data_IF_981523437973
#
_entry.id   IF_981523437973
#
_cell.length_a   1.000
_cell.length_b   1.000
_cell.length_c   1.000
_cell.angle_alpha   90.00
_cell.angle_beta   90.00
_cell.angle_gamma   90.00
#
_symmetry.space_group_name_H-M   'P 1'
#
loop_
_entity.id
_entity.type
_entity.pdbx_description
1 polymer ?
#
# COMPACT_ATOMS: atom_id res chain seq x y z
N UNK A 1 5.65 -11.08 -12.81
CA UNK A 1 5.20 -10.22 -12.15
C UNK A 1 4.95 -11.02 -10.52
N UNK A 2 5.62 -9.92 -9.05
CA UNK A 2 5.38 -11.02 -8.15
C UNK A 2 3.70 -10.96 -7.67
N UNK A 3 3.62 -12.23 -6.69
CA UNK A 3 1.85 -11.94 -6.29
C UNK A 3 2.20 -10.78 -5.50
N UNK A 4 0.89 -10.31 -4.56
CA UNK A 4 1.02 -9.40 -4.21
C UNK A 4 -0.18 -10.28 -2.70
N UNK A 5 0.17 -10.04 -1.22
CA UNK A 5 -0.72 -10.40 0.08
C UNK A 5 -1.38 -8.89 0.76
N UNK A 6 -2.50 -9.14 0.98
CA UNK A 6 -3.04 -8.06 1.77
C UNK A 6 -3.47 -8.46 3.04
N UNK A 7 -3.30 -8.26 4.05
CA UNK A 7 -3.47 -8.48 5.31
C UNK A 7 -3.96 -6.98 5.94
N UNK A 8 -4.81 -7.02 6.81
CA UNK A 8 -4.97 -6.07 7.81
C UNK A 8 -5.95 -7.07 9.52
N UNK A 9 -5.39 -5.87 10.50
CA UNK A 9 -6.02 -6.11 11.68
C UNK A 9 -7.38 -5.68 12.15
N UNK A 10 -8.15 -6.87 13.13
CA UNK A 10 -9.19 -6.88 13.66
C UNK A 10 -9.81 -5.36 13.64
N UNK A 11 -9.16 -4.29 13.87
CA UNK A 11 -9.30 -2.99 14.16
C UNK A 11 -9.91 -2.36 13.29
N UNK A 12 -9.53 -2.89 11.67
CA UNK A 12 -10.12 -2.01 10.49
C UNK A 12 -11.30 -2.32 10.29
N UNK A 13 -12.52 -1.63 10.01
CA UNK A 13 -13.64 -1.59 9.83
C UNK A 13 -13.82 -2.51 8.57
N UNK A 14 -15.14 -3.15 8.16
CA UNK A 14 -15.08 -4.14 7.09
C UNK A 14 -15.38 -2.84 6.03
N UNK A 15 -15.93 -1.85 6.08
CA UNK A 15 -15.99 -1.12 4.94
C UNK A 15 -14.57 -0.42 4.16
N UNK A 16 -13.75 -0.05 5.26
CA UNK A 16 -12.33 0.18 5.02
C UNK A 16 -11.70 -0.48 3.93
N UNK A 17 -11.79 -1.80 4.79
CA UNK A 17 -11.33 -3.22 4.14
C UNK A 17 -11.61 -2.92 2.62
N UNK A 18 -13.48 -3.24 2.13
CA UNK A 18 -14.05 -3.26 1.52
C UNK A 18 -13.26 -1.96 0.47
N UNK A 19 -12.81 -0.95 0.69
CA UNK A 19 -12.82 0.49 0.04
C UNK A 19 -11.28 0.53 -0.18
N UNK A 20 -10.47 -0.24 0.74
CA UNK A 20 -8.67 -0.74 0.45
C UNK A 20 -8.46 -1.81 -0.61
N UNK A 21 -9.34 -2.70 -0.84
CA UNK A 21 -9.55 -3.83 -1.73
C UNK A 21 -10.09 -3.51 -3.10
N UNK A 22 -10.88 -2.83 -3.28
CA UNK A 22 -11.53 -2.39 -4.09
C UNK A 22 -10.29 -1.56 -5.01
N UNK A 23 -9.32 -0.78 -4.18
CA UNK A 23 -8.38 -0.13 -4.71
C UNK A 23 -7.01 -0.74 -5.37
N UNK A 24 -7.02 -2.02 -4.57
CA UNK A 24 -6.05 -2.66 -5.34
C UNK A 24 -6.44 -3.62 -6.19
N UNK A 25 -7.59 -4.14 -6.05
CA UNK A 25 -8.75 -5.01 -7.31
C UNK A 25 -8.50 -3.59 -8.39
N UNK A 26 -8.68 -2.36 -8.74
CA UNK A 26 -8.85 -1.34 -10.02
C UNK A 26 -7.69 -1.63 -10.16
N UNK A 27 -6.32 -1.08 -9.30
CA UNK A 27 -4.79 -0.79 -9.96
C UNK A 27 -4.67 -2.29 -10.64
N UNK A 28 -4.50 -3.60 -10.26
CA UNK A 28 -4.26 -4.55 -10.62
C UNK A 28 -5.29 -5.17 -11.83
N UNK A 29 -6.48 -4.91 -11.98
CA UNK A 29 -7.58 -5.68 -13.08
C UNK A 29 -7.41 -4.48 -14.12
N UNK A 30 -7.11 -3.34 -14.11
CA UNK A 30 -6.46 -2.12 -15.31
C UNK A 30 -5.46 -2.84 -16.19
N UNK A 31 -4.52 -3.53 -15.58
CA UNK A 31 -3.33 -4.73 -15.81
C UNK A 31 -3.92 -5.08 -17.14
N UNK A 32 -4.52 -5.85 -16.42
CA UNK A 32 -5.32 -7.26 -16.99
C UNK A 32 -5.95 -6.44 -18.31
N UNK A 33 -6.53 -5.76 -18.39
CA UNK A 33 -7.55 -5.53 -19.56
C UNK A 33 -6.54 -4.82 -20.17
N UNK A 34 -5.81 -3.81 -20.22
CA UNK A 34 -4.66 -3.79 -20.84
C UNK A 34 -3.76 -4.01 -21.53
N UNK A 35 -3.37 -5.04 -20.85
CA UNK A 35 -2.44 -6.20 -21.59
C UNK A 35 -3.37 -7.04 -22.19
N UNK A 36 -4.59 -7.46 -22.24
CA UNK A 36 -5.18 -7.97 -22.93
C UNK A 36 -5.57 -7.56 -23.98
N UNK A 37 -5.91 -6.26 -24.07
CA UNK A 37 -6.06 -5.30 -25.26
C UNK A 37 -4.65 -5.50 -26.25
N UNK A 38 -3.65 -4.95 -25.79
CA UNK A 38 -2.46 -5.44 -26.67
C UNK A 38 -1.49 -6.55 -27.18
N UNK A 39 -2.70 -7.49 -26.51
CA UNK A 39 -1.94 -8.75 -27.56
C UNK A 39 -0.85 -9.70 -26.05
N UNK A 40 -0.85 -9.09 -24.98
CA UNK A 40 -0.08 -10.06 -23.79
C UNK A 40 -1.16 -10.76 -23.22
N UNK A 41 -0.67 -11.73 -22.92
CA UNK A 41 -1.40 -12.87 -21.96
C UNK A 41 -0.70 -13.22 -20.65
N UNK A 42 -0.21 -12.21 -20.51
CA UNK A 42 0.40 -12.37 -18.84
C UNK A 42 -0.64 -11.88 -17.56
N UNK A 43 -0.77 -12.64 -17.25
CA UNK A 43 -1.75 -12.79 -16.17
C UNK A 43 -0.85 -11.20 -14.78
N UNK A 44 -2.36 -10.29 -14.49
CA UNK A 44 -1.96 -9.88 -13.51
C UNK A 44 -1.29 -9.90 -12.08
N UNK A 45 -0.68 -9.71 -11.15
CA UNK A 45 -0.22 -10.15 -10.19
C UNK A 45 -1.65 -10.88 -9.10
N UNK A 46 -1.49 -12.62 -8.84
CA UNK A 46 -2.38 -12.91 -7.94
C UNK A 46 -2.72 -12.16 -6.77
N UNK A 47 -3.37 -11.68 -6.71
CA UNK A 47 -4.22 -10.93 -5.19
C UNK A 47 -4.42 -11.62 -4.20
N UNK A 48 -3.78 -12.12 -3.24
CA UNK A 48 -4.39 -13.10 -1.67
C UNK A 48 -4.67 -12.25 -1.01
N UNK A 49 -5.85 -11.67 -0.70
CA UNK A 49 -6.18 -11.52 0.39
C UNK A 49 -7.20 -12.44 1.86
N UNK A 50 -5.66 -12.32 2.82
CA UNK A 50 -5.39 -13.14 3.68
C UNK A 50 -6.26 -12.75 5.01
N UNK A 51 -6.74 -11.34 5.39
CA UNK A 51 -7.42 -10.51 6.53
C UNK A 51 -6.56 -10.90 8.15
N UNK A 52 -6.85 -10.98 9.04
CA UNK A 52 -6.26 -11.00 10.34
C UNK A 52 -6.31 -12.23 10.13
N UNK A 53 -5.32 -13.27 9.53
CA UNK A 53 -5.06 -14.40 9.20
C UNK A 53 -4.59 -15.25 10.94
N UNK A 54 -4.33 -16.24 11.08
CA UNK A 54 -3.74 -17.11 11.80
C UNK A 54 -3.49 -18.28 11.45
N UNK A 55 -2.21 -19.07 11.41
CA UNK A 55 -1.78 -20.32 11.83
C UNK A 55 -2.14 -21.29 13.03
N UNK A 56 -3.68 -21.86 12.80
CA UNK A 56 -4.07 -22.50 14.24
C UNK A 56 -3.03 -23.51 14.81
N UNK A 57 -1.94 -24.49 13.65
CA UNK A 57 -1.11 -25.23 13.84
C UNK A 57 0.17 -25.09 15.16
N UNK A 58 0.34 -23.49 14.86
CA UNK A 58 1.50 -23.14 15.50
C UNK A 58 1.06 -22.62 17.15
N UNK A 59 1.74 -23.14 18.28
CA UNK A 59 2.26 -22.48 19.22
C UNK A 59 2.01 -21.47 19.61
N UNK A 60 1.35 -20.87 20.32
CA UNK A 60 0.53 -19.28 20.69
C UNK A 60 1.65 -18.53 21.09
N UNK A 61 3.14 -18.64 21.03
CA UNK A 61 3.97 -17.83 20.71
C UNK A 61 4.87 -17.89 20.28
N UNK A 62 4.35 -18.85 18.81
CA UNK A 62 5.58 -18.89 17.82
C UNK A 62 5.60 -18.04 17.12
N UNK A 63 6.77 -17.60 16.22
CA UNK A 63 7.08 -16.37 15.71
C UNK A 63 6.14 -16.45 14.21
N UNK A 64 5.47 -15.60 13.51
CA UNK A 64 4.96 -15.32 12.20
C UNK A 64 3.61 -16.44 12.54
N UNK A 65 2.94 -16.22 13.58
CA UNK A 65 1.67 -17.23 14.02
C UNK A 65 0.27 -16.43 13.15
N UNK A 66 0.30 -15.27 13.04
CA UNK A 66 -0.96 -14.72 12.90
C UNK A 66 -0.26 -12.97 12.23
N UNK A 67 -1.20 -12.57 11.41
CA UNK A 67 -0.95 -10.93 11.67
C UNK A 67 -0.97 -9.92 12.86
N UNK A 68 -1.93 -10.48 14.30
CA UNK A 68 -1.36 -9.87 14.98
C UNK A 68 -0.20 -9.86 15.87
N UNK A 69 0.57 -10.84 15.80
CA UNK A 69 1.65 -11.20 16.25
C UNK A 69 2.89 -9.79 15.51
N UNK A 70 2.68 -9.80 14.59
CA UNK A 70 3.42 -8.62 13.91
C UNK A 70 3.46 -7.35 14.43
N UNK A 71 1.72 -7.24 14.60
CA UNK A 71 1.63 -5.78 15.17
C UNK A 71 2.01 -5.75 16.56
N UNK A 72 1.85 -6.67 17.18
CA UNK A 72 1.88 -7.11 18.79
C UNK A 72 3.69 -6.61 18.53
N UNK A 73 4.43 -7.40 18.12
CA UNK A 73 5.77 -6.95 17.75
C UNK A 73 6.62 -5.91 17.79
N UNK A 74 5.67 -5.20 16.40
CA UNK A 74 6.03 -3.25 16.05
C UNK A 74 5.30 -2.96 16.96
N UNK A 75 4.39 -3.27 18.14
CA UNK A 75 4.04 -1.86 18.89
C UNK A 75 4.65 -1.39 19.96
N UNK A 76 4.68 0.35 20.32
CA UNK A 76 4.92 0.53 21.05
C UNK A 76 3.90 0.71 22.59
N UNK A 77 4.05 -0.15 23.26
CA UNK A 77 2.63 -0.28 24.31
C UNK A 77 2.46 0.86 25.46
N UNK A 78 3.95 1.75 25.34
CA UNK A 78 3.32 3.17 25.85
C UNK A 78 2.57 3.80 25.03
N UNK A 79 2.98 4.42 23.84
CA UNK A 79 2.30 5.26 23.09
C UNK A 79 1.05 4.80 22.16
N UNK A 80 0.75 3.20 22.11
CA UNK A 80 -0.38 2.41 21.70
C UNK A 80 0.01 2.75 20.06
N UNK A 81 1.11 2.83 19.68
CA UNK A 81 1.77 3.14 18.23
C UNK A 81 2.55 1.83 17.41
N UNK A 82 2.00 1.91 16.63
CA UNK A 82 2.81 0.60 15.69
C UNK A 82 4.42 1.59 14.81
N UNK A 83 5.49 0.97 15.24
CA UNK A 83 6.64 1.07 14.62
C UNK A 83 6.76 0.61 13.35
N UNK A 84 6.27 1.07 12.20
CA UNK A 84 6.24 0.65 10.90
C UNK A 84 7.40 0.39 10.08
N UNK A 85 8.98 0.78 11.18
CA UNK A 85 9.92 0.27 9.92
C UNK A 85 10.25 -1.13 10.85
N UNK A 86 9.85 -1.02 12.24
CA UNK A 86 9.97 -2.77 12.65
C UNK A 86 8.97 -3.54 12.10
N UNK A 87 7.61 -3.07 12.05
CA UNK A 87 6.80 -3.84 11.26
C UNK A 87 7.18 -4.76 9.56
N UNK A 88 7.90 -3.26 9.30
CA UNK A 88 8.55 -3.45 7.81
C UNK A 88 9.49 -5.02 7.87
N UNK A 89 10.58 -4.68 8.81
CA UNK A 89 11.50 -5.22 8.78
C UNK A 89 10.85 -6.54 9.20
N UNK A 90 10.26 -6.71 9.93
CA UNK A 90 9.34 -8.16 10.46
C UNK A 90 8.91 -9.23 9.44
N UNK A 91 8.22 -8.76 8.37
CA UNK A 91 7.56 -8.83 7.36
C UNK A 91 8.59 -9.09 6.25
N UNK A 92 9.37 -8.49 6.05
CA UNK A 92 10.81 -8.88 5.09
C UNK A 92 11.77 -9.80 5.61
N UNK A 93 11.99 -10.06 6.81
CA UNK A 93 12.31 -11.34 7.46
C UNK A 93 11.75 -13.17 7.70
N UNK A 94 10.32 -12.44 7.43
CA UNK A 94 9.28 -13.74 7.43
C UNK A 94 10.18 -15.17 6.37
N UNK A 95 9.94 -16.61 7.07
CA UNK A 95 10.25 -17.45 6.00
C UNK A 95 9.42 -17.02 4.38
N UNK A 96 8.78 -17.23 4.04
CA UNK A 96 8.26 -17.00 2.92
C UNK A 96 7.95 -15.89 2.10
N UNK A 97 8.55 -14.74 2.52
CA UNK A 97 9.19 -13.57 2.23
C UNK A 97 10.92 -13.52 1.60
N UNK A 98 11.35 -14.64 1.99
CA UNK A 98 12.71 -14.90 1.87
C UNK A 98 12.60 -15.88 1.04
N UNK A 99 11.57 -16.99 0.91
CA UNK A 99 11.89 -17.74 -0.13
C UNK A 99 11.30 -17.60 -1.03
N UNK A 100 10.35 -16.85 -1.27
CA UNK A 100 9.28 -15.92 -2.44
C UNK A 100 9.24 -14.72 -2.43
N UNK A 101 10.01 -13.88 -2.96
CA UNK A 101 9.52 -12.14 -2.43
C UNK A 101 8.41 -11.37 -3.21
N UNK A 102 7.64 -11.54 -2.33
CA UNK A 102 5.85 -10.96 -2.89
C UNK A 102 5.65 -9.46 -2.34
N UNK A 103 4.68 -9.15 -3.31
CA UNK A 103 4.19 -7.45 -2.64
C UNK A 103 3.58 -7.47 -1.50
N UNK A 104 3.64 -7.03 -0.27
CA UNK A 104 2.99 -7.39 1.19
C UNK A 104 2.14 -5.97 1.58
N UNK A 105 0.46 -5.91 1.64
CA UNK A 105 -0.10 -4.36 2.06
C UNK A 105 -0.42 -5.01 2.75
N UNK A 106 -0.55 -4.29 3.64
CA UNK A 106 -0.99 -4.22 5.23
C UNK A 106 -1.77 -3.06 5.64
N UNK A 107 -3.13 -2.93 6.40
CA UNK A 107 -3.74 -2.14 6.43
C UNK A 107 -3.93 -2.55 8.23
N UNK A 108 -3.47 -1.34 8.74
CA UNK A 108 -3.70 -1.28 10.53
C UNK A 108 -4.35 0.23 10.88
N UNK A 109 -5.59 -0.47 12.03
CA UNK A 109 -6.10 0.30 12.53
C UNK A 109 -5.52 0.79 14.12
N UNK A 110 -4.58 0.62 14.19
CA UNK A 110 -3.35 0.99 15.14
C UNK A 110 -2.75 2.59 14.06
N UNK A 111 -2.60 3.64 14.91
CA UNK A 111 -1.52 4.75 14.16
C UNK A 111 0.15 4.35 14.08
N UNK A 112 0.24 4.83 13.35
CA UNK A 112 1.53 4.09 12.84
C UNK A 112 2.92 5.32 12.96
N UNK A 113 4.17 4.98 13.51
CA UNK A 113 5.37 5.65 13.00
C UNK A 113 6.15 5.37 12.59
N UNK A 114 6.98 6.32 11.45
CA UNK A 114 7.47 5.87 10.77
C UNK A 114 9.18 6.51 11.14
N UNK A 115 9.29 6.89 12.01
CA UNK A 115 10.37 7.64 12.66
C UNK A 115 11.43 6.38 12.68
N UNK A 116 12.69 6.58 12.31
CA UNK A 116 13.76 5.49 12.74
C UNK A 116 14.41 5.61 13.82
N UNK A 117 14.40 4.50 14.30
CA UNK A 117 15.49 4.15 16.10
C UNK A 117 14.17 4.45 17.17
N UNK A 118 14.60 5.37 18.20
CA UNK A 118 14.06 5.84 18.96
C UNK A 118 13.71 7.31 19.11
N UNK A 119 13.39 8.04 17.98
CA UNK A 119 12.99 9.01 17.36
C UNK A 119 11.93 9.02 17.50
N UNK A 120 11.30 10.14 18.37
CA UNK A 120 9.95 10.52 18.01
C UNK A 120 9.12 10.99 16.61
N UNK A 121 8.21 9.94 16.23
CA UNK A 121 7.87 10.92 14.23
C UNK A 121 6.73 11.21 14.75
N UNK A 122 6.10 12.11 13.86
CA UNK A 122 4.22 12.42 13.86
C UNK A 122 3.45 10.90 13.37
N UNK A 123 2.60 10.65 13.58
CA UNK A 123 2.00 9.82 12.85
C UNK A 123 1.41 9.73 11.77
N UNK A 124 1.90 8.55 10.73
CA UNK A 124 2.03 8.74 9.28
C UNK A 124 0.74 8.04 9.15
N UNK A 125 0.60 8.30 7.58
CA UNK A 125 -0.41 7.18 6.79
C UNK A 125 -0.22 6.37 6.52
N UNK A 126 0.89 6.04 6.09
CA UNK A 126 1.68 5.02 5.28
C UNK A 126 3.12 4.61 5.71
N UNK A 127 3.65 3.65 5.84
CA UNK A 127 5.10 3.33 5.24
C UNK A 127 5.52 2.72 4.20
N UNK A 128 6.26 2.98 3.40
CA UNK A 128 6.32 2.09 2.00
C UNK A 128 7.95 1.82 2.17
N UNK A 129 8.21 0.11 1.85
CA UNK A 129 9.38 -0.35 1.33
C UNK A 129 9.32 -0.46 -0.06
N UNK A 130 10.15 0.19 -0.83
CA UNK A 130 9.84 0.02 -2.86
C UNK A 130 10.38 -1.30 -2.59
N UNK A 131 8.92 -1.96 -3.94
CA UNK A 131 8.62 -3.10 -4.30
C UNK A 131 8.75 -4.25 -3.61
N UNK A 132 8.21 -4.38 -2.14
CA UNK A 132 8.14 -4.96 -1.17
C UNK A 132 7.30 -4.82 -0.16
N UNK A 133 7.06 -3.85 0.51
CA UNK A 133 6.26 -3.82 1.68
C UNK A 133 5.32 -2.40 1.53
N UNK A 134 4.23 -2.72 1.98
CA UNK A 134 3.47 -1.37 1.86
C UNK A 134 2.47 -1.06 3.40
N UNK A 135 2.62 -0.44 4.31
CA UNK A 135 1.44 -0.68 5.45
C UNK A 135 0.96 1.00 5.82
N UNK A 136 -0.32 0.88 5.69
CA UNK A 136 -1.37 2.03 5.73
C UNK A 136 -2.16 1.53 6.92
N UNK A 137 -2.07 3.15 7.91
CA UNK A 137 -2.57 3.50 9.07
C UNK A 137 -3.95 4.10 8.64
N UNK A 138 -5.28 3.37 8.95
CA UNK A 138 -6.92 4.13 8.53
C UNK A 138 -6.93 4.96 10.12
N UNK A 139 -5.85 4.51 10.95
CA UNK A 139 -6.12 5.99 12.27
C UNK A 139 -6.53 7.07 12.09
N UNK A 140 -4.99 7.76 11.27
CA UNK A 140 -5.44 8.88 10.95
C UNK A 140 -6.45 9.60 10.24
N UNK A 141 -6.84 8.99 9.20
CA UNK A 141 -7.91 8.85 8.24
C UNK A 141 -9.31 9.16 8.95
N UNK A 142 -9.62 8.29 10.26
CA UNK A 142 -10.32 9.01 10.87
C UNK A 142 -10.90 10.06 11.61
N UNK A 143 -10.35 10.76 11.44
CA UNK A 143 -10.32 12.24 11.84
C UNK A 143 -11.34 12.95 10.78
N UNK A 144 -10.98 12.30 9.23
CA UNK A 144 -12.35 12.59 8.68
C UNK A 144 -13.33 12.02 9.13
N UNK A 145 -14.09 13.38 9.33
CA UNK A 145 -15.83 13.63 9.80
C UNK A 145 -16.75 12.55 9.02
N UNK A 146 -16.88 13.03 7.62
CA UNK A 146 -17.59 12.41 6.71
C UNK A 146 -16.94 11.04 6.42
N UNK A 147 -18.17 10.07 6.63
CA UNK A 147 -17.47 8.77 6.77
C UNK A 147 -17.43 8.42 4.86
N UNK A 148 -18.16 8.94 4.10
CA UNK A 148 -17.88 8.37 2.67
C UNK A 148 -17.05 9.02 1.95
N UNK A 149 -16.57 10.30 2.89
CA UNK A 149 -15.16 11.15 2.52
C UNK A 149 -14.12 9.94 2.62
N UNK A 150 -14.34 9.65 4.12
CA UNK A 150 -13.12 8.65 4.92
C UNK A 150 -12.69 7.39 3.89
N UNK A 151 -14.05 6.94 3.24
CA UNK A 151 -13.91 5.58 2.53
C UNK A 151 -12.88 6.13 1.61
N UNK A 152 -13.29 6.73 0.57
CA UNK A 152 -12.69 7.39 -0.38
C UNK A 152 -11.26 7.72 -0.29
N UNK A 153 -10.88 8.30 0.65
CA UNK A 153 -9.57 8.87 1.82
C UNK A 153 -8.59 7.38 1.49
N UNK A 154 -8.96 6.14 2.53
CA UNK A 154 -8.83 5.03 2.66
C UNK A 154 -8.36 4.51 1.09
N UNK A 155 -8.78 4.46 -0.10
CA UNK A 155 -9.51 3.83 -1.00
C UNK A 155 -8.04 4.69 -1.83
N UNK A 156 -8.27 5.99 -1.74
CA UNK A 156 -6.92 6.85 -2.65
C UNK A 156 -5.49 6.34 -1.91
N UNK A 157 -5.77 6.48 -0.47
CA UNK A 157 -4.11 5.91 0.21
C UNK A 157 -3.83 4.68 -0.50
N UNK A 158 -4.66 3.54 -0.53
CA UNK A 158 -3.95 2.05 -0.77
C UNK A 158 -3.72 2.03 -2.18
N UNK A 159 -4.02 2.70 -3.02
CA UNK A 159 -4.40 2.97 -4.72
C UNK A 159 -2.71 3.87 -4.90
N UNK A 160 -2.71 4.86 -4.08
CA UNK A 160 -0.55 5.42 -4.06
C UNK A 160 -0.19 4.41 -3.57
N UNK A 161 -0.11 3.87 -2.20
CA UNK A 161 0.85 2.63 -1.86
C UNK A 161 1.05 1.43 -3.17
N UNK A 162 0.02 1.00 -3.38
CA UNK A 162 -0.03 0.16 -4.39
C UNK A 162 0.66 0.68 -5.51
N UNK A 163 0.50 1.90 -6.30
CA UNK A 163 1.31 2.50 -7.56
C UNK A 163 2.62 2.21 -6.94
N UNK A 164 3.37 2.75 -5.40
CA UNK A 164 4.56 2.72 -5.33
C UNK A 164 5.05 1.24 -5.36
N UNK A 165 4.36 0.16 -4.44
CA UNK A 165 4.35 -1.22 -4.61
C UNK A 165 5.05 -1.69 -6.20
N UNK A 166 4.17 -1.19 -7.12
CA UNK A 166 4.91 -1.58 -8.53
C UNK A 166 5.74 -0.57 -9.11
N UNK A 167 6.60 0.10 -8.12
CA UNK A 167 7.44 1.02 -8.68
C UNK A 167 7.07 2.66 -9.63
N UNK A 168 6.04 3.08 -9.41
CA UNK A 168 5.02 4.28 -10.35
C UNK A 168 5.39 5.45 -9.00
N UNK A 169 6.08 6.54 -9.49
CA UNK A 169 6.35 6.74 -11.03
C UNK A 169 7.65 6.36 -10.84
N UNK A 170 7.88 6.24 -12.66
CA UNK A 170 8.70 5.43 -13.27
C UNK A 170 10.64 7.06 -12.46
N UNK A 171 11.05 5.88 -11.88
CA UNK A 171 12.48 6.94 -12.31
C UNK A 171 12.74 8.01 -13.12
N UNK A 172 12.82 7.68 -14.34
CA UNK A 172 13.39 8.69 -15.52
C UNK A 172 11.93 9.58 -15.94
N UNK A 173 10.97 9.44 -15.16
CA UNK A 173 10.01 10.28 -15.47
C UNK A 173 10.38 12.22 -15.51
N UNK A 174 10.18 12.82 -16.61
CA UNK A 174 10.42 13.92 -16.23
C UNK A 174 9.73 15.02 -15.77
N UNK A 175 8.67 14.26 -15.10
CA UNK A 175 7.88 15.52 -14.41
C UNK A 175 7.75 14.75 -12.85
N UNK A 176 8.01 14.05 -12.74
CA UNK A 176 8.04 12.96 -11.67
C UNK A 176 8.67 13.65 -10.02
N UNK A 177 7.89 14.54 -8.99
CA UNK A 177 8.36 15.77 -7.88
C UNK A 177 8.87 14.16 -7.08
N UNK A 178 10.50 14.60 -6.73
CA UNK A 178 10.89 13.76 -5.56
C UNK A 178 10.55 14.04 -3.98
N UNK A 179 10.52 13.38 -3.23
CA UNK A 179 9.79 13.40 -2.09
C UNK A 179 11.23 13.25 -0.75
N UNK A 180 11.45 13.69 0.17
CA UNK A 180 12.22 14.14 1.47
C UNK A 180 12.67 12.01 1.33
N UNK A 181 10.93 11.39 1.62
CA UNK A 181 11.54 9.88 1.90
C UNK A 181 12.25 9.37 0.29
N UNK A 182 12.73 9.68 -0.76
CA UNK A 182 13.60 9.03 -1.82
C UNK A 182 12.17 8.42 -2.81
N UNK A 183 11.15 8.52 -2.49
CA UNK A 183 9.50 8.38 -3.37
C UNK A 183 9.71 9.17 -4.44
N UNK A 184 8.88 9.45 -5.41
CA UNK A 184 8.91 10.36 -6.20
C UNK A 184 6.94 9.97 -7.12
N UNK A 185 6.52 11.38 -6.80
CA UNK A 185 4.95 11.38 -6.51
C UNK A 185 4.72 12.51 -8.44
N UNK A 186 3.73 12.09 -8.62
CA UNK A 186 2.75 12.09 -9.96
C UNK A 186 2.37 14.17 -9.25
N UNK A 187 2.82 14.27 -10.74
CA UNK A 187 2.27 15.97 -10.53
C UNK A 187 0.92 16.49 -11.43
N UNK A 188 0.41 15.21 -11.84
CA UNK A 188 -0.85 15.13 -12.52
C UNK A 188 -1.84 15.17 -11.61
N UNK A 189 -3.28 15.41 -12.16
CA UNK A 189 -4.58 14.55 -11.24
C UNK A 189 -4.70 12.98 -11.22
N UNK A 190 -3.94 12.68 -10.20
CA UNK A 190 -3.54 11.01 -10.33
C UNK A 190 -3.38 10.52 -8.59
N UNK A 191 -3.94 9.98 -8.51
CA UNK A 191 -3.59 9.21 -6.75
C UNK A 191 -2.43 9.16 -5.90
N UNK A 192 -0.99 8.96 -7.13
CA UNK A 192 0.26 9.05 -7.03
C UNK A 192 0.57 10.33 -6.69
N UNK A 193 -0.07 11.34 -6.42
CA UNK A 193 0.24 12.76 -6.34
C UNK A 193 0.23 12.81 -4.59
N UNK A 194 1.38 13.23 -4.14
CA UNK A 194 1.62 13.54 -2.73
C UNK A 194 0.57 14.06 -1.86
N UNK A 195 0.13 14.46 -0.62
CA UNK A 195 -0.80 15.41 -0.06
C UNK A 195 0.06 15.41 1.13
N UNK A 196 0.33 16.27 1.53
CA UNK A 196 1.04 17.01 2.76
C UNK A 196 0.58 17.16 4.25
N UNK A 197 -1.19 17.26 3.84
CA UNK A 197 -1.87 16.96 5.05
C UNK A 197 -3.81 15.87 4.60
N UNK A 198 -4.02 15.88 5.91
CA UNK A 198 -5.56 15.40 5.86
C UNK A 198 -6.38 16.36 4.92
N UNK A 199 -6.16 17.77 5.07
CA UNK A 199 -7.21 18.53 4.29
C UNK A 199 -6.88 18.58 2.67
N UNK A 200 -5.79 18.43 2.33
CA UNK A 200 -5.25 18.21 1.14
C UNK A 200 -5.32 17.05 0.34
N UNK A 201 -5.24 15.66 1.08
CA UNK A 201 -5.53 14.43 0.91
C UNK A 201 -7.56 14.39 0.92
N UNK A 202 -7.89 15.23 1.21
CA UNK A 202 -9.61 15.26 1.27
C UNK A 202 -9.95 15.87 -0.14
N UNK A 203 -8.83 17.07 -0.47
CA UNK A 203 -9.05 17.87 -1.60
C UNK A 203 -9.11 17.18 -3.07
N UNK A 204 -7.99 15.72 -2.56
CA UNK A 204 -7.39 15.69 -3.57
C UNK A 204 -8.62 14.37 -3.38
N UNK A 205 -8.65 13.46 -3.45
CA UNK A 205 -9.81 12.86 -2.96
C UNK A 205 -11.49 12.83 -3.92
N UNK A 206 -11.83 14.32 -3.82
CA UNK A 206 -12.88 14.46 -4.24
C UNK A 206 -12.42 15.21 -5.78
N UNK A 207 -11.57 15.71 -5.60
CA UNK A 207 -11.40 16.36 -7.03
C UNK A 207 -11.15 14.62 -8.09
N UNK A 208 -9.91 13.60 -7.72
CA UNK A 208 -10.00 12.16 -8.13
C UNK A 208 -11.21 11.69 -8.73
N UNK A 209 -12.42 11.33 -7.74
CA UNK A 209 -13.63 11.03 -7.68
C UNK A 209 -14.42 11.80 -9.04
N UNK A 210 -14.72 12.98 -8.70
CA UNK A 210 -15.00 14.23 -9.72
C UNK A 210 -14.41 13.55 -11.04
N UNK A 211 -13.56 13.66 -11.59
CA UNK A 211 -12.86 12.95 -12.58
C UNK A 211 -13.03 11.99 -12.68
N UNK A 212 -13.57 10.56 -12.23
CA UNK A 212 -13.38 9.48 -12.16
C UNK A 212 -11.80 8.55 -12.81
N UNK A 213 -11.04 9.42 -11.80
CA UNK A 213 -10.07 9.51 -12.68
C UNK A 213 -8.76 8.52 -11.33
N UNK A 214 -8.24 7.37 -11.49
CA UNK A 214 -7.50 6.24 -10.51
C UNK A 214 -6.33 7.19 -10.73
N UNK A 215 -5.72 6.43 -12.00
CA UNK A 215 -4.26 7.05 -12.41
C UNK A 215 -4.25 7.68 -13.44
N UNK A 216 -3.25 8.56 -13.71
CA UNK A 216 -3.23 9.10 -15.39
C UNK A 216 -2.46 8.81 -15.75
N UNK A 217 -2.79 8.94 -17.55
CA UNK A 217 -2.61 8.36 -18.51
C UNK A 217 -1.06 8.01 -18.68
N UNK A 218 0.10 8.65 -17.75
CA UNK A 218 0.97 8.57 -17.64
C UNK A 218 1.67 7.51 -16.80
N UNK A 219 1.07 7.61 -15.79
CA UNK A 219 1.28 6.71 -14.80
C UNK A 219 0.89 5.38 -14.84
N UNK A 220 -0.14 5.27 -15.54
CA UNK A 220 -0.75 3.99 -16.55
C UNK A 220 0.46 3.64 -17.77
N UNK A 221 1.41 4.54 -18.61
CA UNK A 221 2.28 4.03 -19.33
C UNK A 221 3.46 3.48 -18.75
N UNK A 222 3.91 4.31 -17.34
CA UNK A 222 4.67 3.66 -16.69
C UNK A 222 4.47 1.90 -15.95
N UNK A 223 3.25 2.29 -15.21
CA UNK A 223 2.61 1.02 -14.97
C UNK A 223 2.46 -0.41 -16.37
N UNK A 224 2.46 0.02 -17.13
CA UNK A 224 2.63 -1.02 -18.38
C UNK A 224 4.25 -1.89 -19.17
N UNK A 225 5.04 -0.48 -19.25
CA UNK A 225 6.59 -0.55 -19.15
C UNK A 225 7.25 -1.43 -17.75
N UNK A 226 6.26 -1.28 -16.39
CA UNK A 226 7.11 -2.37 -15.62
C UNK A 226 6.65 -3.49 -15.74
N UNK A 227 5.49 -4.22 -16.34
CA UNK A 227 4.86 -5.33 -16.69
C UNK A 227 5.41 -5.71 -18.14
N UNK A 228 5.90 -5.19 -18.95
CA UNK A 228 6.76 -5.25 -19.90
C UNK A 228 8.57 -5.80 -19.02
N UNK A 229 8.60 -5.14 -18.73
CA UNK A 229 10.35 -5.99 -18.21
C UNK A 229 10.05 -6.42 -16.96
N UNK A 230 9.24 -6.69 -16.37
CA UNK A 230 9.05 -8.43 -15.90
C UNK A 230 8.81 -9.28 -16.68
N UNK A 231 8.35 -9.29 -17.72
CA UNK A 231 8.00 -10.36 -18.62
C UNK A 231 9.00 -10.57 -19.25
N UNK A 232 10.17 -9.43 -19.89
CA UNK A 232 10.86 -9.90 -20.19
C UNK A 232 12.56 -10.48 -19.77
N UNK A 233 12.29 -10.07 -18.42
CA UNK A 233 13.56 -10.37 -17.73
C UNK A 233 14.40 -9.55 -17.03
N UNK A 234 14.03 -8.27 -17.62
CA UNK A 234 14.83 -7.42 -17.45
C UNK A 234 15.01 -6.29 -16.22
N UNK A 235 13.97 -7.01 -14.88
CA UNK A 235 14.41 -6.74 -14.26
C UNK A 235 14.26 -7.31 -13.01
#
# INVERSE_FOLDING_TARGET
MKNMSVSWTDAVEALEVHFALDAVIKVAGRLQETGFHRGWLQAAPVINAFGDWEIPSLPADAPYRSYRWYVDQSLDAQRGTVNGAKLAETILNEPWQRQNPHYDLSLIGQPLDVAQGDAVGEEALALLVPGRVAVVSVAPLRRIRDERVRLFAVRRTVAHQVGHLFGLPQPGRPHALPSPSGERHCANLCVLSEAHSLDELVEMTMRELSANILLCDDCWQDLLRVMMDSHLGVN
#
